data_IF_423532204056
#
_entry.id   IF_423532204056
#
_cell.length_a   1.000
_cell.length_b   1.000
_cell.length_c   1.000
_cell.angle_alpha   90.00
_cell.angle_beta   90.00
_cell.angle_gamma   90.00
#
_symmetry.space_group_name_H-M   'P 1'
#
loop_
_entity.id
_entity.type
_entity.pdbx_description
1 polymer ?
#
# COMPACT_ATOMS: atom_id res chain seq x y z
N UNK A 1 -13.07 17.17 18.83
CA UNK A 1 -12.73 15.98 17.71
C UNK A 1 -11.72 14.73 17.89
N UNK A 2 -11.99 13.84 18.05
CA UNK A 2 -11.74 12.87 18.41
C UNK A 2 -10.23 12.70 17.45
N UNK A 3 -8.92 12.93 18.00
CA UNK A 3 -7.95 12.83 18.07
C UNK A 3 -7.01 11.66 17.24
N UNK A 4 -7.83 10.87 16.48
CA UNK A 4 -7.53 10.24 15.57
C UNK A 4 -6.80 9.80 14.60
N UNK A 5 -5.07 10.04 15.07
CA UNK A 5 -4.07 9.56 14.12
C UNK A 5 -4.43 8.05 14.01
N UNK A 6 -4.76 8.09 12.73
CA UNK A 6 -4.44 6.14 12.27
C UNK A 6 -2.41 5.84 12.50
N UNK A 7 -2.77 5.56 13.26
CA UNK A 7 -1.66 4.61 13.87
C UNK A 7 -0.96 4.25 12.99
N UNK A 8 0.00 3.89 12.37
CA UNK A 8 0.84 2.72 11.22
C UNK A 8 0.86 1.33 12.57
N UNK A 9 0.05 0.52 11.68
CA UNK A 9 -0.10 -0.91 12.35
C UNK A 9 0.24 -2.04 11.21
N UNK A 10 1.39 -1.56 10.33
CA UNK A 10 2.43 -2.48 9.22
C UNK A 10 3.60 -1.96 9.58
N UNK A 11 4.87 -3.13 9.43
CA UNK A 11 6.05 -3.13 9.53
C UNK A 11 6.83 -2.71 8.06
N UNK A 12 5.81 -3.48 6.91
CA UNK A 12 6.74 -2.95 5.51
C UNK A 12 5.56 -3.01 4.75
N UNK A 13 6.22 -2.22 3.65
CA UNK A 13 5.70 -1.87 2.72
C UNK A 13 6.42 -2.84 1.47
N UNK A 14 5.68 -3.96 0.68
CA UNK A 14 6.45 -4.36 -0.64
C UNK A 14 5.98 -4.37 -1.82
N UNK A 15 6.42 -4.06 -2.84
CA UNK A 15 5.89 -4.62 -4.09
C UNK A 15 5.45 -5.77 -4.59
N UNK A 16 4.66 -6.05 -5.22
CA UNK A 16 3.84 -7.24 -5.55
C UNK A 16 3.50 -7.42 -6.94
N UNK A 17 3.81 -8.61 -7.47
CA UNK A 17 3.46 -8.76 -8.98
C UNK A 17 2.47 -9.19 -8.81
N UNK A 18 0.94 -9.14 -9.80
CA UNK A 18 -0.41 -9.92 -10.04
C UNK A 18 -0.42 -10.00 -11.31
N UNK A 19 -1.59 -10.53 -11.60
CA UNK A 19 -2.13 -11.10 -13.23
C UNK A 19 -2.54 -9.41 -13.71
N UNK A 20 -3.24 -8.48 -12.88
CA UNK A 20 -3.41 -7.43 -13.63
C UNK A 20 -2.93 -6.17 -13.62
N UNK A 21 -0.82 -6.52 -13.01
CA UNK A 21 -0.39 -5.33 -12.26
C UNK A 21 0.37 -5.72 -11.58
N UNK A 22 0.66 -4.55 -10.64
CA UNK A 22 1.48 -4.32 -9.41
C UNK A 22 0.49 -4.03 -8.19
N UNK A 23 0.69 -4.59 -7.29
CA UNK A 23 -0.01 -4.14 -6.21
C UNK A 23 1.15 -4.01 -4.91
N UNK A 24 1.13 -3.00 -3.59
CA UNK A 24 1.66 -2.94 -2.38
C UNK A 24 0.98 -3.95 -1.52
N UNK A 25 1.57 -4.34 -0.93
CA UNK A 25 1.32 -5.51 0.25
C UNK A 25 2.11 -4.64 1.50
N UNK A 26 1.19 -4.19 2.63
CA UNK A 26 1.35 -4.00 4.00
C UNK A 26 1.40 -5.36 4.71
N UNK A 27 2.86 -5.62 5.11
CA UNK A 27 3.38 -7.00 5.60
C UNK A 27 2.34 -8.31 4.73
N UNK A 28 1.11 -8.50 5.28
CA UNK A 28 1.31 -9.77 4.15
C UNK A 28 -0.18 -9.54 3.59
N UNK A 29 -0.67 -8.02 3.66
CA UNK A 29 -2.43 -7.88 3.52
C UNK A 29 -2.04 -7.11 1.98
N UNK A 30 -2.72 -7.02 1.17
CA UNK A 30 -2.91 -6.20 -0.10
C UNK A 30 -3.34 -5.16 0.60
N UNK A 31 -3.02 -4.20 -0.18
CA UNK A 31 -3.56 -2.55 -0.39
C UNK A 31 -4.49 -2.38 -0.87
N UNK A 32 -5.58 -1.44 -0.34
CA UNK A 32 -6.72 -1.39 -0.69
C UNK A 32 -7.39 -0.03 -0.89
N UNK A 33 -7.86 0.42 -2.03
CA UNK A 33 -7.98 2.13 -1.84
C UNK A 33 -9.18 2.30 -1.12
N UNK A 34 -9.58 3.34 -0.78
CA UNK A 34 -10.59 4.26 0.39
C UNK A 34 -12.04 3.20 -0.22
N UNK A 35 -12.19 2.73 -1.31
CA UNK A 35 -13.69 2.46 -2.01
C UNK A 35 -13.70 1.08 -1.61
N UNK A 36 -12.46 0.36 -0.97
CA UNK A 36 -12.63 -0.90 -0.97
C UNK A 36 -11.97 -1.76 -2.16
N UNK A 37 -11.63 -0.96 -2.98
CA UNK A 37 -11.09 -1.66 -4.17
C UNK A 37 -9.77 -2.11 -4.42
N UNK A 38 -9.58 -3.21 -4.94
CA UNK A 38 -7.90 -3.61 -5.23
C UNK A 38 -7.42 -2.39 -5.86
N UNK A 39 -5.88 -2.55 -5.30
CA UNK A 39 -5.00 -1.46 -5.44
C UNK A 39 -3.93 -2.21 -6.75
N UNK A 40 -4.54 -2.14 -7.90
CA UNK A 40 -3.62 -2.40 -9.11
C UNK A 40 -3.35 -0.94 -9.97
N UNK A 41 -1.81 -1.04 -10.29
CA UNK A 41 -1.04 -0.68 -11.33
C UNK A 41 -0.35 -0.84 -11.95
N UNK A 42 -0.35 -0.38 -13.30
CA UNK A 42 0.07 -1.06 -14.83
C UNK A 42 1.81 -1.23 -14.50
N UNK A 43 2.26 -0.10 -13.95
CA UNK A 43 4.16 -0.15 -13.75
C UNK A 43 4.71 -0.29 -12.65
N UNK A 44 5.13 -0.93 -12.28
CA UNK A 44 6.28 -1.41 -11.33
C UNK A 44 6.73 0.00 -10.35
N UNK A 45 7.49 0.85 -11.22
CA UNK A 45 7.53 1.96 -10.73
C UNK A 45 6.63 3.05 -10.17
N UNK A 46 5.07 3.05 -10.60
CA UNK A 46 4.18 3.61 -9.59
C UNK A 46 4.14 3.00 -8.06
N UNK A 47 4.06 1.61 -8.13
CA UNK A 47 4.08 0.79 -6.60
C UNK A 47 4.97 0.79 -6.02
N UNK A 48 6.70 0.98 -6.61
CA UNK A 48 7.72 0.87 -5.94
C UNK A 48 7.20 2.74 -5.30
N UNK A 49 7.23 3.82 -6.07
CA UNK A 49 6.93 4.84 -5.43
C UNK A 49 6.11 4.81 -3.89
N UNK A 50 4.73 4.28 -4.19
CA UNK A 50 3.42 3.89 -3.55
C UNK A 50 3.90 3.11 -2.25
N UNK A 51 5.26 1.97 -2.40
CA UNK A 51 5.18 1.45 -1.32
C UNK A 51 6.50 2.51 -0.34
N UNK A 52 7.60 2.91 -1.05
CA UNK A 52 8.30 4.41 -0.58
C UNK A 52 7.58 4.98 0.78
N UNK A 53 6.60 5.76 0.04
CA UNK A 53 5.58 6.35 0.95
C UNK A 53 4.45 5.96 1.57
N UNK A 54 4.07 4.63 2.05
CA UNK A 54 3.77 3.86 3.29
C UNK A 54 4.85 3.58 3.88
N UNK A 55 6.14 3.19 3.37
CA UNK A 55 7.55 2.62 4.20
C UNK A 55 7.77 4.17 4.73
N UNK A 56 7.47 5.14 4.42
CA UNK A 56 7.77 6.34 4.96
C UNK A 56 6.77 7.18 6.32
N UNK A 57 5.48 6.18 6.53
CA UNK A 57 4.51 6.87 7.67
C UNK A 57 5.42 6.62 8.79
N UNK A 58 5.28 7.14 9.84
CA UNK A 58 5.64 7.05 11.79
C UNK A 58 4.75 8.20 12.46
#
# INVERSE_FOLDING_TARGET
MSGWTKKRFWQDATVVQTTAGFTVHLDDRALKTPAKADFIVPKRSLADAVATEWQAQG
#
